data_IF_427072860258
#
_entry.id   IF_427072860258
#
_cell.length_a   1.000
_cell.length_b   1.000
_cell.length_c   1.000
_cell.angle_alpha   90.00
_cell.angle_beta   90.00
_cell.angle_gamma   90.00
#
_symmetry.space_group_name_H-M   'P 1'
#
loop_
_entity.id
_entity.type
_entity.pdbx_description
1 polymer ?
#
# COMPACT_ATOMS: atom_id res chain seq x y z
N UNK A 1 9.75 -5.39 4.40
CA UNK A 1 8.60 -6.50 4.89
C UNK A 1 7.16 -5.85 4.96
N UNK A 2 6.53 -6.79 4.42
CA UNK A 2 5.17 -6.84 4.94
C UNK A 2 4.53 -6.88 5.96
N UNK A 3 3.50 -5.84 6.23
CA UNK A 3 3.28 -5.43 7.43
C UNK A 3 1.69 -6.35 7.68
N UNK A 4 1.26 -6.61 8.98
CA UNK A 4 0.53 -7.27 9.24
C UNK A 4 -0.52 -5.90 10.36
N UNK A 5 -0.61 -5.54 9.62
CA UNK A 5 -0.98 -4.30 10.00
C UNK A 5 -2.99 -4.15 10.77
N UNK A 6 -3.37 -4.98 9.60
CA UNK A 6 -4.79 -5.34 9.56
C UNK A 6 -4.87 -6.84 10.05
N UNK A 7 -3.83 -7.62 10.38
CA UNK A 7 -3.69 -8.87 10.48
C UNK A 7 -2.99 -9.97 9.19
N UNK A 8 -3.14 -11.23 9.29
CA UNK A 8 -2.42 -11.94 8.29
C UNK A 8 -3.39 -11.99 7.25
N UNK A 9 -3.36 -12.24 5.84
CA UNK A 9 -3.73 -12.63 4.83
C UNK A 9 -2.64 -13.26 3.69
N UNK A 10 -3.63 -13.98 2.97
CA UNK A 10 -2.99 -15.03 2.05
C UNK A 10 -3.50 -14.63 0.67
N UNK A 11 -2.58 -14.48 -0.37
CA UNK A 11 -2.64 -14.48 -1.49
C UNK A 11 -2.07 -15.46 -2.74
N UNK A 12 -3.06 -16.66 -3.33
CA UNK A 12 -2.79 -17.37 -3.99
C UNK A 12 -2.75 -16.90 -5.59
N UNK A 13 -1.74 -17.50 -6.02
CA UNK A 13 -1.13 -17.15 -7.43
C UNK A 13 -1.44 -18.86 -8.46
N UNK A 14 -2.13 -18.01 -9.28
CA UNK A 14 -2.69 -19.40 -10.34
C UNK A 14 -2.16 -19.03 -11.79
N UNK A 15 -1.22 -20.00 -12.12
CA UNK A 15 -1.00 -20.12 -13.51
C UNK A 15 -2.14 -20.46 -14.62
N UNK A 16 -2.20 -19.72 -15.62
CA UNK A 16 -3.24 -20.17 -16.52
C UNK A 16 -2.47 -20.81 -17.83
N UNK A 17 -2.67 -21.73 -18.23
CA UNK A 17 -1.46 -22.32 -19.23
C UNK A 17 -2.48 -22.07 -20.42
N UNK A 18 -4.01 -22.00 -20.49
CA UNK A 18 -4.55 -22.16 -21.61
C UNK A 18 -5.41 -21.28 -22.08
N UNK A 19 -5.18 -19.91 -21.51
CA UNK A 19 -5.50 -18.71 -21.79
C UNK A 19 -4.94 -17.71 -22.66
N UNK A 20 -5.61 -17.02 -23.48
CA UNK A 20 -4.43 -15.74 -24.45
C UNK A 20 -4.65 -14.76 -23.17
N UNK A 21 -3.26 -14.57 -22.85
CA UNK A 21 -2.68 -13.40 -21.80
C UNK A 21 -2.34 -11.94 -22.64
N UNK A 22 -3.50 -10.99 -21.92
CA UNK A 22 -3.18 -9.71 -22.04
C UNK A 22 -2.95 -8.94 -20.84
N UNK A 23 -2.28 -8.33 -20.98
CA UNK A 23 -1.85 -6.90 -20.04
C UNK A 23 -3.60 -6.05 -19.61
N UNK A 24 -3.70 -6.55 -18.29
CA UNK A 24 -4.54 -5.61 -17.66
C UNK A 24 -4.72 -4.67 -18.05
N UNK A 25 -4.01 -3.69 -17.48
CA UNK A 25 -3.73 -2.21 -17.78
C UNK A 25 -2.83 -1.64 -19.06
N UNK A 26 -3.61 -2.44 -19.78
CA UNK A 26 -3.25 -1.22 -21.21
C UNK A 26 -4.22 -0.42 -22.14
N UNK A 27 -3.99 0.82 -22.28
CA UNK A 27 -4.48 1.71 -22.81
C UNK A 27 -5.64 2.08 -22.55
N UNK A 28 -5.48 2.23 -20.91
CA UNK A 28 -6.69 2.26 -19.89
C UNK A 28 -5.96 3.82 -19.13
N UNK A 29 -7.10 4.52 -18.58
CA UNK A 29 -6.88 5.43 -17.63
C UNK A 29 -7.47 5.17 -16.23
N UNK A 30 -6.51 5.76 -15.17
CA UNK A 30 -7.06 5.50 -13.80
C UNK A 30 -8.41 5.56 -13.50
N UNK A 31 -9.06 6.10 -13.71
CA UNK A 31 -10.50 6.33 -13.49
C UNK A 31 -11.07 5.30 -14.42
N UNK A 32 -10.74 4.32 -15.27
CA UNK A 32 -11.31 3.51 -15.92
C UNK A 32 -11.85 2.05 -14.92
N UNK A 33 -13.02 1.67 -15.05
CA UNK A 33 -13.74 0.15 -14.32
C UNK A 33 -12.96 -0.93 -14.54
N UNK A 34 -12.79 -1.68 -13.08
CA UNK A 34 -12.31 -2.78 -13.00
C UNK A 34 -10.69 -3.01 -11.92
N UNK A 35 -10.29 -3.74 -11.79
CA UNK A 35 -8.66 -4.15 -11.09
C UNK A 35 -7.83 -3.35 -11.87
N UNK A 36 -6.72 -2.29 -11.11
CA UNK A 36 -5.88 -1.56 -11.12
C UNK A 36 -4.83 -2.03 -10.90
N UNK A 37 -4.41 -2.04 -9.02
CA UNK A 37 -3.29 -2.90 -8.52
C UNK A 37 -3.76 -3.96 -7.56
N UNK A 38 -3.02 -4.39 -6.81
CA UNK A 38 -2.82 -4.67 -5.70
C UNK A 38 -2.12 -4.02 -4.81
N UNK A 39 -2.36 -4.03 -3.30
CA UNK A 39 -1.64 -2.84 -3.00
C UNK A 39 -1.37 -3.63 -1.10
N UNK A 40 -0.02 -3.35 -0.72
CA UNK A 40 0.23 -3.96 0.86
C UNK A 40 0.78 -3.04 1.26
N UNK A 41 0.29 -2.87 2.69
CA UNK A 41 1.15 -2.43 3.46
C UNK A 41 2.52 -2.78 3.59
N UNK A 42 3.52 -1.68 3.90
CA UNK A 42 5.07 -2.42 4.06
C UNK A 42 5.65 -1.55 5.10
N UNK A 43 6.91 -2.11 5.74
CA UNK A 43 7.05 -1.23 6.67
C UNK A 43 9.06 -1.29 6.03
N UNK A 44 9.83 -0.13 6.21
CA UNK A 44 10.64 0.45 5.27
C UNK A 44 10.72 0.52 4.31
N UNK A 45 10.13 1.23 3.28
CA UNK A 45 10.24 1.56 1.98
C UNK A 45 11.45 1.55 1.25
N UNK A 46 12.55 2.23 2.09
CA UNK A 46 13.80 2.58 1.62
C UNK A 46 14.31 1.24 1.28
N UNK A 47 14.03 0.22 1.83
CA UNK A 47 14.70 -1.00 1.79
C UNK A 47 14.34 -1.86 1.08
N UNK A 48 12.82 -1.98 0.77
CA UNK A 48 12.31 -2.25 -0.40
C UNK A 48 12.64 -1.79 -1.51
N UNK A 49 12.86 -0.33 -1.81
CA UNK A 49 13.20 0.18 -2.81
C UNK A 49 14.61 -0.34 -3.17
N UNK A 50 15.64 -0.49 -2.63
CA UNK A 50 16.94 -1.30 -2.61
C UNK A 50 16.87 -2.62 -3.00
N UNK A 51 15.90 -3.35 -2.45
CA UNK A 51 15.99 -5.06 -2.71
C UNK A 51 15.10 -4.85 -3.93
N UNK A 52 14.00 -4.30 -4.07
CA UNK A 52 13.27 -4.13 -5.73
C UNK A 52 14.57 -4.08 -6.88
N UNK A 53 15.20 -2.80 -6.49
CA UNK A 53 16.15 -2.46 -7.69
C UNK A 53 17.41 -3.49 -7.69
N UNK A 54 17.68 -4.12 -6.60
CA UNK A 54 18.59 -5.21 -6.76
C UNK A 54 18.60 -6.65 -7.71
N UNK A 55 17.10 -6.45 -7.61
CA UNK A 55 16.63 -7.66 -8.31
C UNK A 55 15.88 -7.92 -9.67
N UNK A 56 16.22 -5.88 -10.35
CA UNK A 56 16.40 -5.45 -11.59
C UNK A 56 14.31 -5.12 -11.55
N UNK A 57 14.06 -4.85 -10.48
CA UNK A 57 12.52 -4.47 -10.35
C UNK A 57 12.16 -3.09 -9.56
N UNK A 58 12.74 -1.82 -10.70
CA UNK A 58 12.96 -0.53 -9.93
C UNK A 58 11.44 -0.27 -10.29
N UNK A 59 11.18 0.71 -8.89
CA UNK A 59 9.97 1.74 -8.82
C UNK A 59 9.57 2.46 -10.12
N UNK A 60 8.60 2.45 -10.28
CA UNK A 60 8.30 3.00 -11.27
C UNK A 60 7.50 4.39 -10.82
N UNK A 61 7.10 4.79 -9.44
CA UNK A 61 6.53 5.55 -8.79
C UNK A 61 7.15 5.24 -7.70
N UNK A 62 7.75 6.84 -6.90
CA UNK A 62 7.97 6.59 -5.76
C UNK A 62 7.98 7.86 -4.80
N UNK A 63 6.91 8.07 -4.18
CA UNK A 63 6.78 9.27 -3.25
C UNK A 63 7.48 9.37 -2.22
N UNK A 64 8.41 8.16 -1.75
CA UNK A 64 9.64 8.87 -0.83
C UNK A 64 11.09 9.19 -1.06
N UNK A 65 10.88 9.19 -2.61
CA UNK A 65 12.19 10.13 -3.05
C UNK A 65 12.33 11.22 -3.43
N UNK A 66 10.62 11.64 -3.59
CA UNK A 66 10.18 13.18 -3.32
C UNK A 66 10.39 14.16 -1.99
N UNK A 67 10.21 13.24 -1.05
CA UNK A 67 9.84 13.88 -0.14
C UNK A 67 11.05 14.50 0.83
N UNK A 68 12.61 13.73 0.22
CA UNK A 68 13.66 14.19 1.52
C UNK A 68 13.13 13.45 2.93
N UNK A 69 12.64 11.91 2.96
CA UNK A 69 12.02 11.35 4.13
C UNK A 69 11.12 12.27 4.98
N UNK A 70 10.69 13.66 4.19
CA UNK A 70 8.86 13.73 4.55
C UNK A 70 7.92 12.90 4.22
N UNK A 71 6.66 12.27 5.02
CA UNK A 71 5.78 11.86 4.52
C UNK A 71 4.91 12.51 3.50
N UNK A 72 4.40 12.11 2.68
CA UNK A 72 3.77 12.38 2.01
C UNK A 72 2.41 12.52 2.81
N UNK A 73 1.28 13.66 1.98
CA UNK A 73 0.19 13.38 2.73
C UNK A 73 -0.63 13.09 2.16
N UNK A 74 -1.22 12.38 2.18
CA UNK A 74 -1.96 11.36 1.40
C UNK A 74 -4.19 11.93 1.65
N UNK A 75 -3.97 13.07 2.32
CA UNK A 75 -4.96 13.61 2.65
C UNK A 75 -5.30 13.22 4.46
N UNK A 76 -6.25 12.43 4.65
CA UNK A 76 -6.10 11.97 6.06
C UNK A 76 -5.49 11.37 6.76
N UNK A 77 -4.49 10.45 5.40
CA UNK A 77 -3.29 9.53 6.17
C UNK A 77 -1.99 10.23 5.83
N UNK A 78 -1.26 10.15 6.13
CA UNK A 78 0.50 10.23 5.64
C UNK A 78 1.27 9.59 5.80
N UNK A 79 2.10 9.06 4.94
CA UNK A 79 3.02 7.55 4.49
C UNK A 79 3.91 8.07 3.19
N UNK A 80 4.09 6.72 2.61
CA UNK A 80 4.62 6.76 1.61
C UNK A 80 4.03 5.84 0.59
N UNK A 81 4.12 5.98 -0.96
CA UNK A 81 3.55 4.74 -1.80
C UNK A 81 4.48 4.89 -2.80
N UNK A 82 4.20 3.96 -3.74
CA UNK A 82 5.51 3.33 -4.25
C UNK A 82 4.72 1.84 -5.89
N UNK A 83 5.30 2.13 -6.33
CA UNK A 83 4.61 1.34 -7.60
C UNK A 83 5.58 0.49 -8.08
N UNK A 84 5.38 -0.66 -8.35
CA UNK A 84 6.00 -1.34 -9.43
C UNK A 84 5.56 -2.39 -10.81
N UNK A 85 5.76 -3.29 -11.43
CA UNK A 85 5.01 -3.91 -12.78
C UNK A 85 5.60 -5.09 -12.25
N UNK A 86 5.03 -5.96 -11.85
CA UNK A 86 4.98 -7.67 -12.29
C UNK A 86 5.44 -8.04 -13.46
N UNK A 87 5.63 -9.30 -14.22
CA UNK A 87 6.64 -9.83 -14.79
C UNK A 87 5.14 -9.33 -16.41
N UNK A 88 4.22 -9.82 -15.91
CA UNK A 88 2.98 -9.48 -16.81
C UNK A 88 2.55 -8.40 -17.10
N UNK A 89 2.93 -7.40 -15.91
CA UNK A 89 2.06 -6.17 -16.33
C UNK A 89 1.57 -5.50 -15.74
N UNK A 90 1.30 -6.24 -14.68
CA UNK A 90 0.14 -6.13 -13.35
C UNK A 90 0.77 -5.06 -12.23
N UNK A 91 -0.19 -3.86 -12.42
CA UNK A 91 0.53 -3.01 -10.78
C UNK A 91 0.36 -3.44 -9.77
N UNK A 92 1.44 -3.35 -9.20
CA UNK A 92 1.66 -3.32 -7.28
C UNK A 92 1.87 -2.51 -6.67
N UNK A 93 1.26 -1.71 -5.76
CA UNK A 93 1.06 -1.13 -5.09
C UNK A 93 1.68 -1.25 -3.81
N UNK A 94 2.91 -0.51 -2.99
CA UNK A 94 3.27 -0.57 -1.46
C UNK A 94 2.98 0.75 -0.67
N UNK A 95 2.54 0.71 0.24
CA UNK A 95 2.32 1.57 1.21
C UNK A 95 2.56 1.61 2.09
N UNK A 96 3.42 2.58 2.69
CA UNK A 96 4.19 2.96 4.26
C UNK A 96 3.52 3.83 4.79
N UNK A 97 2.16 3.23 5.73
CA UNK A 97 1.64 4.07 6.35
C UNK A 97 2.41 4.84 7.99
N UNK A 98 2.29 6.08 8.14
CA UNK A 98 2.97 7.15 9.16
C UNK A 98 2.43 7.21 10.11
N UNK A 99 0.73 7.82 9.48
CA UNK A 99 0.44 8.30 10.45
C UNK A 99 -1.55 8.06 9.32
N UNK A 100 -2.82 7.75 10.56
CA UNK A 100 -4.27 7.17 9.97
C UNK A 100 -4.65 8.25 11.20
N UNK A 101 -5.75 9.00 10.91
CA UNK A 101 -7.12 9.39 11.79
C UNK A 101 -7.80 8.29 12.40
N UNK A 102 -7.69 8.48 13.72
CA UNK A 102 -8.49 7.52 14.74
C UNK A 102 -10.11 8.19 14.79
N UNK A 103 -9.84 9.84 15.48
CA UNK A 103 -10.79 10.06 15.39
C UNK A 103 -11.20 11.87 15.05
N UNK A 104 -11.67 11.80 13.56
CA UNK A 104 -11.29 12.88 12.29
C UNK A 104 -11.93 13.95 13.13
N UNK A 105 -12.83 13.59 13.68
CA UNK A 105 -13.75 15.46 14.70
C UNK A 105 -12.60 16.07 15.59
N UNK A 106 -11.76 15.07 16.14
CA UNK A 106 -11.18 15.29 17.85
C UNK A 106 -9.48 15.46 17.02
N UNK A 107 -9.25 15.47 16.07
CA UNK A 107 -8.00 15.30 15.28
C UNK A 107 -6.71 14.61 15.67
N UNK A 108 -7.44 13.55 16.25
CA UNK A 108 -7.07 12.39 17.16
C UNK A 108 -6.11 11.62 15.60
N UNK A 109 -4.87 10.93 15.54
CA UNK A 109 -4.04 10.47 15.06
C UNK A 109 -3.33 9.21 15.54
N UNK A 110 -3.19 8.63 14.89
CA UNK A 110 -2.13 6.78 15.53
C UNK A 110 -1.20 7.16 14.35
N UNK A 111 0.28 7.37 15.00
CA UNK A 111 1.21 8.05 14.64
C UNK A 111 1.79 5.92 14.65
N UNK A 112 2.54 5.78 13.52
CA UNK A 112 2.77 4.17 13.02
C UNK A 112 4.21 4.52 12.54
N UNK A 113 5.17 5.51 12.70
CA UNK A 113 6.69 5.73 12.07
C UNK A 113 7.62 4.35 12.61
N UNK A 114 6.85 4.19 14.00
CA UNK A 114 7.61 3.41 14.74
C UNK A 114 7.04 1.78 15.16
N UNK A 115 6.32 1.66 14.42
CA UNK A 115 5.41 0.55 14.71
C UNK A 115 6.39 -0.78 14.35
N UNK A 116 6.11 -2.04 14.44
CA UNK A 116 7.22 -3.33 14.27
C UNK A 116 6.20 -4.07 13.53
N UNK A 117 6.63 -4.22 12.07
CA UNK A 117 5.96 -4.58 10.98
C UNK A 117 4.69 -6.26 11.28
N UNK A 118 5.45 -6.55 12.00
CA UNK A 118 4.81 -8.08 12.31
C UNK A 118 3.84 -8.39 13.45
N UNK A 119 3.70 -6.55 14.05
CA UNK A 119 2.64 -6.81 15.29
C UNK A 119 1.23 -6.03 14.72
N UNK A 120 -0.18 -6.73 14.60
CA UNK A 120 -0.98 -5.94 14.07
C UNK A 120 -1.65 -5.42 15.19
N UNK A 121 -2.13 -4.31 14.03
CA UNK A 121 -3.05 -3.23 15.44
C UNK A 121 -4.32 -3.96 16.23
N UNK A 122 -3.68 -3.43 17.86
CA UNK A 122 -5.27 -4.22 18.80
C UNK A 122 -6.46 -4.05 17.98
N UNK A 123 -7.30 -5.00 18.39
CA UNK A 123 -8.73 -5.01 17.93
C UNK A 123 -9.77 -3.95 18.09
N UNK A 124 -9.57 -3.23 19.54
CA UNK A 124 -10.15 -2.66 20.00
C UNK A 124 -9.86 -1.01 18.92
N UNK A 125 -8.39 -0.89 18.73
CA UNK A 125 -8.44 -0.12 17.38
C UNK A 125 -8.82 0.07 16.25
N UNK A 126 -8.97 -1.43 15.81
CA UNK A 126 -9.34 -1.54 14.66
C UNK A 126 -11.04 -0.99 14.61
N UNK A 127 -11.31 -1.45 15.29
CA UNK A 127 -13.10 -1.27 16.09
C UNK A 127 -13.34 0.49 16.36
N UNK A 128 -12.31 1.25 16.56
CA UNK A 128 -12.23 2.68 16.68
C UNK A 128 -12.53 3.27 15.29
N UNK A 129 -11.79 2.80 14.31
CA UNK A 129 -12.00 3.47 13.01
C UNK A 129 -13.48 3.18 12.38
N UNK A 130 -14.17 2.31 12.97
CA UNK A 130 -15.81 2.79 12.50
C UNK A 130 -16.55 4.11 13.02
N UNK A 131 -16.13 4.57 14.04
CA UNK A 131 -16.40 5.74 14.02
C UNK A 131 -16.09 6.88 13.08
N UNK A 132 -15.39 6.94 12.33
CA UNK A 132 -15.11 7.11 11.24
C UNK A 132 -15.98 7.05 9.31
N UNK A 133 -17.07 6.24 9.64
CA UNK A 133 -17.83 5.96 8.75
C UNK A 133 -18.64 6.86 7.75
N UNK A 134 -17.95 7.63 6.39
CA UNK A 134 -18.48 7.77 5.93
C UNK A 134 -20.60 7.47 5.69
N UNK A 135 -20.92 8.29 6.30
CA UNK A 135 -22.61 8.29 6.21
C UNK A 135 -22.30 8.41 4.84
N UNK A 136 -23.59 7.33 4.04
CA UNK A 136 -23.96 7.80 2.45
C UNK A 136 -25.25 8.35 3.19
#
# INVERSE_FOLDING_TARGET
>A
AFSELFGPSEIELFESQHAEKTKIFQDRFWGDLGFIHLCFDVNGMDDLRKQCEAKGYAFTVDSSAAQDGASFDMGEAAGFFSYIEDPDGALIEFVETHKVPIVKKMGWSLNLKARTASKPLPKWMLKAFAFNRVKD
#
